data_IF_670537540770
#
_entry.id   IF_670537540770
#
_cell.length_a   1.000
_cell.length_b   1.000
_cell.length_c   1.000
_cell.angle_alpha   90.00
_cell.angle_beta   90.00
_cell.angle_gamma   90.00
#
_symmetry.space_group_name_H-M   'P 1'
#
loop_
_entity.id
_entity.type
_entity.pdbx_description
1 polymer ?
#
# COMPACT_ATOMS: atom_id res chain seq x y z
N UNK A 1 2.21 1.56 -17.56
CA UNK A 1 1.90 0.44 -16.82
C UNK A 1 1.52 1.25 -15.16
N UNK A 2 2.48 1.21 -14.10
CA UNK A 2 2.22 1.51 -12.89
C UNK A 2 1.47 3.08 -12.84
N UNK A 3 2.10 4.24 -13.62
CA UNK A 3 1.59 5.02 -13.83
C UNK A 3 0.47 5.13 -14.53
N UNK A 4 0.02 4.50 -15.40
CA UNK A 4 -1.12 4.55 -15.94
C UNK A 4 -2.57 3.88 -14.46
N UNK A 5 -2.13 2.92 -13.59
CA UNK A 5 -2.60 2.11 -12.82
C UNK A 5 -3.16 3.54 -11.97
N UNK A 6 -1.96 4.27 -11.71
CA UNK A 6 -2.52 5.52 -10.51
C UNK A 6 -3.48 6.22 -11.24
N UNK A 7 -3.31 6.66 -12.75
CA UNK A 7 -4.32 8.04 -13.59
C UNK A 7 -5.46 7.03 -13.24
N UNK A 8 -5.67 5.84 -13.42
CA UNK A 8 -6.93 4.86 -13.34
C UNK A 8 -7.97 4.87 -11.94
N UNK A 9 -6.66 4.73 -10.67
CA UNK A 9 -7.30 4.90 -9.48
C UNK A 9 -7.61 5.83 -9.44
N UNK A 10 -6.85 7.19 -10.15
CA UNK A 10 -7.34 8.97 -9.43
C UNK A 10 -8.54 8.95 -10.16
N UNK A 11 -9.36 8.42 -11.49
CA UNK A 11 -10.17 8.37 -11.81
C UNK A 11 -11.48 7.77 -11.50
N UNK A 12 -10.82 6.98 -10.70
CA UNK A 12 -12.28 6.17 -9.62
C UNK A 12 -12.57 6.98 -8.84
N UNK A 13 -11.29 7.58 -8.21
CA UNK A 13 -11.83 7.97 -6.91
C UNK A 13 -12.41 9.48 -6.87
N UNK A 14 -11.96 10.29 -8.15
CA UNK A 14 -12.50 11.72 -8.55
C UNK A 14 -14.32 11.41 -9.22
N UNK A 15 -13.97 10.56 -9.41
CA UNK A 15 -15.44 9.91 -10.49
C UNK A 15 -16.39 9.71 -9.53
N UNK A 16 -16.29 9.05 -8.59
CA UNK A 16 -17.96 8.82 -7.09
C UNK A 16 -17.07 8.09 -6.10
N UNK A 17 -18.31 8.78 -5.24
CA UNK A 17 -17.78 8.43 -3.75
C UNK A 17 -17.49 7.07 -3.58
N UNK A 18 -18.52 5.81 -4.46
CA UNK A 18 -18.51 4.37 -4.67
C UNK A 18 -17.10 4.00 -4.71
N UNK A 19 -16.65 4.63 -6.31
CA UNK A 19 -15.61 4.02 -6.25
C UNK A 19 -14.52 4.40 -5.86
N UNK A 20 -14.47 5.41 -4.80
CA UNK A 20 -13.07 5.98 -4.03
C UNK A 20 -13.43 4.55 -2.68
N UNK A 21 -14.45 4.38 -2.07
CA UNK A 21 -14.61 3.76 -1.22
C UNK A 21 -14.24 1.91 -1.49
N UNK A 22 -14.89 1.87 -3.02
CA UNK A 22 -14.09 0.75 -3.61
C UNK A 22 -12.15 0.18 -3.52
N UNK A 23 -12.00 1.26 -4.39
CA UNK A 23 -10.13 1.27 -4.30
C UNK A 23 -9.67 1.69 -2.73
N UNK A 24 -10.65 2.38 -1.72
CA UNK A 24 -9.47 2.50 -0.79
C UNK A 24 -10.33 0.83 0.63
N UNK A 25 -11.25 0.73 0.14
CA UNK A 25 -11.75 -0.65 0.67
C UNK A 25 -10.88 -2.04 0.43
N UNK A 26 -10.30 -1.71 -1.17
CA UNK A 26 -9.07 -2.67 -1.66
C UNK A 26 -7.95 -2.59 -0.78
N UNK A 27 -7.49 -1.64 -0.95
CA UNK A 27 -6.31 -1.00 -0.56
C UNK A 27 -5.93 -1.38 1.16
N UNK A 28 -6.84 -1.38 1.83
CA UNK A 28 -7.00 -1.62 3.27
C UNK A 28 -6.97 -3.47 3.55
N UNK A 29 -8.13 -4.13 2.33
CA UNK A 29 -7.47 -5.37 2.54
C UNK A 29 -6.02 -5.76 2.17
N UNK A 30 -6.04 -5.47 1.35
CA UNK A 30 -4.57 -6.01 1.09
C UNK A 30 -3.64 -5.78 1.80
N UNK A 31 -3.62 -4.51 2.70
CA UNK A 31 -2.59 -4.01 3.56
C UNK A 31 -2.91 -4.91 5.13
N UNK A 32 -4.26 -5.12 5.23
CA UNK A 32 -4.36 -5.41 6.59
C UNK A 32 -4.70 -6.96 6.58
N UNK A 33 -5.41 -7.36 5.20
CA UNK A 33 -5.82 -9.33 5.44
C UNK A 33 -4.70 -9.77 4.49
N UNK A 34 -3.90 -9.18 3.76
CA UNK A 34 -2.97 -10.03 3.11
C UNK A 34 -1.31 -9.72 3.51
N UNK A 35 -1.37 -8.85 4.97
CA UNK A 35 -0.76 -7.93 5.79
C UNK A 35 0.97 -9.02 5.36
N UNK A 36 0.84 -10.08 6.09
CA UNK A 36 2.27 -10.89 5.79
C UNK A 36 2.57 -10.95 4.51
N UNK A 37 2.33 -11.35 3.42
CA UNK A 37 2.53 -11.39 1.97
C UNK A 37 3.21 -9.83 1.76
N UNK A 38 2.34 -8.82 1.46
CA UNK A 38 3.34 -7.47 1.28
C UNK A 38 3.91 -7.26 2.29
N UNK A 39 4.36 -7.39 3.59
CA UNK A 39 5.40 -7.21 4.74
C UNK A 39 6.57 -8.16 4.46
N UNK A 40 6.24 -9.29 4.07
CA UNK A 40 7.67 -10.09 3.28
C UNK A 40 7.86 -9.33 1.71
N UNK A 41 7.11 -9.31 1.28
CA UNK A 41 7.78 -8.47 -0.03
C UNK A 41 8.78 -7.24 0.35
N UNK A 42 8.47 -6.74 1.20
CA UNK A 42 8.90 -5.34 2.04
C UNK A 42 10.03 -5.43 2.70
N UNK A 43 10.24 -6.39 2.95
CA UNK A 43 11.26 -6.76 4.18
C UNK A 43 12.23 -7.82 3.78
N UNK A 44 11.65 -8.67 3.37
CA UNK A 44 12.59 -10.34 3.43
C UNK A 44 13.26 -10.34 2.30
N UNK A 45 12.98 -9.34 0.59
CA UNK A 45 13.61 -9.22 0.04
C UNK A 45 14.45 -8.42 -0.01
N UNK A 46 15.89 -9.40 -0.64
CA UNK A 46 17.07 -8.13 -0.69
C UNK A 46 16.97 -8.19 -2.21
N UNK A 47 17.43 -6.71 -2.29
CA UNK A 47 18.36 -6.69 -3.98
C UNK A 47 19.03 -7.29 -4.61
N UNK A 48 18.97 -8.11 -5.54
CA UNK A 48 20.10 -8.55 -6.20
C UNK A 48 21.10 -7.78 -6.64
N UNK A 49 21.88 -8.03 -5.86
CA UNK A 49 23.04 -6.97 -6.54
C UNK A 49 24.44 -7.35 -7.77
N UNK A 50 24.05 -8.25 -7.90
CA UNK A 50 24.43 -8.60 -9.73
C UNK A 50 23.92 -8.02 -10.87
N UNK A 51 22.84 -7.08 -10.80
CA UNK A 51 22.25 -5.98 -11.94
C UNK A 51 21.75 -4.84 -11.79
N UNK A 52 22.14 -4.23 -12.36
CA UNK A 52 21.82 -2.61 -11.94
C UNK A 52 20.06 -3.23 -11.61
N UNK A 53 19.67 -1.98 -10.96
CA UNK A 53 18.39 -1.63 -10.41
C UNK A 53 17.97 -1.10 -11.41
N UNK A 54 16.16 -1.68 -12.46
CA UNK A 54 15.98 -1.16 -13.68
C UNK A 54 15.14 0.51 -12.68
N UNK A 55 16.03 1.49 -13.64
CA UNK A 55 15.10 2.97 -13.55
C UNK A 55 13.79 3.08 -14.17
N UNK A 56 12.97 3.54 -12.96
CA UNK A 56 11.77 3.12 -13.55
C UNK A 56 10.76 4.79 -13.75
N UNK A 57 10.49 5.33 -14.42
CA UNK A 57 9.67 6.48 -14.97
C UNK A 57 8.77 7.11 -13.67
N UNK A 58 7.97 5.92 -13.96
CA UNK A 58 6.63 5.63 -12.75
C UNK A 58 7.71 6.25 -10.97
N UNK A 59 8.95 5.85 -10.73
CA UNK A 59 9.44 5.83 -9.37
C UNK A 59 10.27 7.43 -9.41
N UNK A 60 10.86 7.92 -10.63
CA UNK A 60 11.69 9.09 -10.59
C UNK A 60 10.09 9.93 -11.08
N UNK A 61 9.07 10.04 -11.91
CA UNK A 61 8.33 11.30 -12.04
C UNK A 61 7.26 10.37 -10.64
N UNK A 62 7.04 11.98 -9.70
CA UNK A 62 6.04 11.54 -8.62
C UNK A 62 4.73 12.36 -8.79
N UNK A 63 4.59 13.16 -9.79
CA UNK A 63 3.20 13.89 -10.45
C UNK A 63 1.78 12.99 -10.37
N UNK A 64 1.96 11.54 -10.89
CA UNK A 64 0.90 11.21 -10.64
C UNK A 64 0.21 10.84 -9.18
N UNK A 65 1.86 10.34 -8.52
CA UNK A 65 1.48 9.77 -6.80
C UNK A 65 0.68 10.85 -6.37
N UNK A 66 1.36 12.57 -6.71
CA UNK A 66 0.87 13.56 -6.13
C UNK A 66 -0.42 13.52 -6.26
N UNK A 67 -0.54 13.57 -7.90
CA UNK A 67 -2.11 13.86 -7.70
C UNK A 67 -3.18 12.76 -7.16
N UNK A 68 -2.59 11.37 -7.04
CA UNK A 68 -3.63 10.12 -5.98
C UNK A 68 -3.80 11.40 -4.39
N UNK A 69 -2.28 11.42 -4.24
CA UNK A 69 -2.40 12.12 -2.46
C UNK A 69 -3.70 13.11 -2.36
N UNK A 70 -3.97 14.18 -3.70
CA UNK A 70 -4.67 15.37 -3.78
C UNK A 70 -6.27 14.79 -3.70
N UNK A 71 -6.58 13.82 -4.50
CA UNK A 71 -7.95 13.19 -4.80
C UNK A 71 -8.07 12.20 -3.85
N UNK A 72 -7.17 12.05 -2.61
CA UNK A 72 -7.81 11.62 -1.13
C UNK A 72 -7.97 12.20 -0.81
N UNK A 73 -7.61 13.52 -0.37
CA UNK A 73 -7.37 14.24 0.91
C UNK A 73 -8.65 14.80 1.56
N UNK A 74 -10.13 14.73 0.46
CA UNK A 74 -11.12 14.73 1.46
C UNK A 74 -11.56 13.59 2.24
N UNK A 75 -11.09 12.92 2.03
CA UNK A 75 -11.35 11.29 3.24
C UNK A 75 -9.76 11.52 4.34
N UNK A 76 -9.69 12.57 4.14
CA UNK A 76 -8.27 12.41 5.72
C UNK A 76 -7.26 12.01 5.59
N UNK A 77 -6.51 11.97 6.54
CA UNK A 77 -5.28 11.68 7.15
C UNK A 77 -5.15 11.21 8.79
N UNK A 78 -4.53 10.19 9.25
CA UNK A 78 -4.51 9.87 10.53
C UNK A 78 -2.73 10.00 10.73
N UNK A 79 -2.35 10.93 9.64
CA UNK A 79 -0.81 10.93 9.44
C UNK A 79 -0.01 10.03 9.72
N UNK A 80 1.25 10.21 10.57
CA UNK A 80 1.94 8.80 11.34
C UNK A 80 1.26 8.16 12.15
N UNK A 81 -0.06 8.38 12.84
CA UNK A 81 -0.65 7.00 13.13
C UNK A 81 -1.58 5.92 11.97
N UNK A 82 -1.77 6.44 11.19
CA UNK A 82 -2.46 5.94 9.91
C UNK A 82 -1.35 4.56 9.37
N UNK A 83 -2.22 3.28 8.68
CA UNK A 83 -2.14 2.36 8.05
C UNK A 83 -0.22 2.70 7.23
N UNK A 84 0.38 1.82 7.47
CA UNK A 84 1.45 1.67 6.49
C UNK A 84 1.93 0.40 6.05
N UNK A 85 2.27 0.31 4.97
CA UNK A 85 2.80 -1.25 4.79
C UNK A 85 4.10 -1.89 5.26
N UNK A 86 5.04 -1.09 6.20
CA UNK A 86 6.32 -0.85 7.08
C UNK A 86 6.03 -1.04 8.38
N UNK A 87 4.71 -1.13 8.64
CA UNK A 87 4.04 -1.46 9.96
C UNK A 87 3.89 -2.54 9.65
N UNK A 88 4.08 -3.37 11.66
CA UNK A 88 3.89 -4.43 11.78
C UNK A 88 2.26 -4.71 11.77
N UNK A 89 1.57 -5.52 11.65
CA UNK A 89 0.23 -6.15 11.46
C UNK A 89 -0.33 -5.73 12.74
N UNK A 90 0.23 -6.03 13.91
CA UNK A 90 -0.04 -6.06 15.72
C UNK A 90 -0.13 -4.38 15.86
N UNK A 91 0.55 -3.78 15.26
CA UNK A 91 0.57 -2.21 15.44
C UNK A 91 -0.76 -1.45 15.07
N UNK A 92 -0.84 -1.95 13.62
CA UNK A 92 -1.85 -1.51 13.12
C UNK A 92 -3.59 -1.97 13.43
N UNK A 93 -3.31 -2.89 13.81
CA UNK A 93 -4.85 -3.97 14.49
C UNK A 93 -5.11 -2.92 15.63
N UNK A 94 -4.08 -2.80 16.75
CA UNK A 94 -4.21 -2.10 17.73
C UNK A 94 -4.56 -0.45 17.61
N UNK A 95 -4.36 0.12 16.50
CA UNK A 95 -4.69 1.45 16.31
C UNK A 95 -5.92 1.42 15.38
N UNK A 96 -6.41 0.25 14.43
CA UNK A 96 -7.35 0.44 13.54
C UNK A 96 -8.66 0.07 15.03
N UNK A 97 -8.59 -0.59 15.86
CA UNK A 97 -9.68 -0.99 17.16
C UNK A 97 -10.20 -0.09 17.48
N UNK A 98 -9.45 1.22 17.74
CA UNK A 98 -10.17 2.63 17.64
C UNK A 98 -10.57 3.44 16.74
N UNK A 99 -10.10 3.49 15.92
CA UNK A 99 -10.51 4.06 14.36
C UNK A 99 -11.81 3.39 13.81
N UNK A 100 -12.01 2.35 13.92
CA UNK A 100 -13.13 1.83 13.27
C UNK A 100 -14.42 2.01 13.92
N UNK A 101 -14.71 3.02 15.38
CA UNK A 101 -15.71 3.27 15.71
C UNK A 101 -16.10 4.45 15.02
N UNK A 102 -14.98 5.74 14.50
CA UNK A 102 -15.54 6.39 14.34
C UNK A 102 -15.33 6.54 12.78
N UNK A 103 -16.54 6.96 11.86
CA UNK A 103 -16.49 7.14 10.77
C UNK A 103 -15.56 7.60 9.94
N UNK A 104 -15.34 9.09 10.52
CA UNK A 104 -13.96 10.10 9.92
C UNK A 104 -12.42 9.97 10.16
N UNK A 105 -12.54 8.91 11.42
CA UNK A 105 -11.11 8.39 11.74
C UNK A 105 -11.24 6.97 10.49
N UNK A 106 -12.46 6.07 10.35
CA UNK A 106 -12.06 4.50 9.87
C UNK A 106 -11.99 5.35 7.84
N UNK A 107 -12.49 6.45 7.30
CA UNK A 107 -12.27 6.69 6.27
C UNK A 107 -11.22 7.36 5.75
N UNK A 108 -10.22 7.85 7.33
CA UNK A 108 -9.05 8.61 6.70
C UNK A 108 -8.04 7.33 7.07
N UNK A 109 -8.33 6.62 7.79
CA UNK A 109 -7.54 5.04 7.78
C UNK A 109 -7.62 4.38 6.07
N UNK A 110 -8.80 4.46 5.94
CA UNK A 110 -8.54 3.62 4.14
C UNK A 110 -8.15 4.61 3.18
N UNK A 111 -7.91 5.80 3.36
CA UNK A 111 -7.34 7.01 2.35
C UNK A 111 -5.70 6.60 2.86
N UNK A 112 -5.28 6.36 3.88
CA UNK A 112 -3.87 6.19 4.46
C UNK A 112 -3.09 4.78 4.08
N UNK A 113 -4.08 3.72 3.59
CA UNK A 113 -3.82 2.56 3.13
C UNK A 113 -3.27 2.50 1.95
N UNK A 114 -4.27 3.21 1.11
CA UNK A 114 -4.37 3.81 0.10
C UNK A 114 -2.99 4.22 -0.62
N UNK A 115 -2.87 5.71 0.31
CA UNK A 115 -1.42 6.09 0.39
C UNK A 115 -0.05 5.39 -0.05
N UNK A 116 -0.51 4.81 1.64
CA UNK A 116 1.20 3.72 1.53
C UNK A 116 1.10 2.52 0.18
N UNK A 117 0.07 1.91 0.45
CA UNK A 117 0.27 0.55 -0.63
C UNK A 117 0.59 1.32 -2.33
N UNK A 118 0.05 2.07 -2.61
CA UNK A 118 0.08 3.01 -3.86
C UNK A 118 1.27 4.19 -3.97
N UNK A 119 2.22 4.03 -3.13
CA UNK A 119 3.35 4.75 -3.38
C UNK A 119 4.47 3.80 -4.52
N UNK A 120 4.53 4.86 -5.06
CA UNK A 120 5.37 4.09 -6.49
C UNK A 120 6.23 3.13 -6.22
N UNK A 121 7.12 2.95 -4.98
CA UNK A 121 8.24 2.40 -4.65
C UNK A 121 7.46 0.87 -4.12
N UNK A 122 6.91 1.05 -3.32
CA UNK A 122 5.95 0.12 -2.68
C UNK A 122 5.43 -0.68 -3.83
N UNK A 123 4.83 0.25 -4.70
CA UNK A 123 4.12 -0.92 -5.43
C UNK A 123 4.82 -1.46 -6.53
N UNK A 124 5.94 -0.94 -7.07
CA UNK A 124 6.94 -1.26 -8.17
C UNK A 124 7.72 -2.46 -7.39
N UNK A 125 8.00 -2.58 -6.09
CA UNK A 125 8.06 -3.62 -4.76
C UNK A 125 7.43 -4.84 -5.11
N UNK A 126 6.20 -4.71 -4.95
CA UNK A 126 4.99 -6.28 -4.98
C UNK A 126 4.74 -6.28 -6.09
N UNK A 127 4.92 -4.96 -7.59
CA UNK A 127 5.15 -5.40 -9.17
C UNK A 127 6.34 -6.49 -9.45
N UNK A 128 7.60 -6.13 -9.32
CA UNK A 128 8.80 -6.67 -9.35
C UNK A 128 9.12 -7.66 -8.45
N UNK A 129 8.63 -8.37 -7.95
CA UNK A 129 9.00 -8.97 -6.64
C UNK A 129 10.08 -10.46 -7.22
N UNK A 130 9.64 -10.60 -8.84
CA UNK A 130 10.95 -11.49 -9.45
C UNK A 130 11.97 -11.08 -9.48
N UNK A 131 12.51 -9.51 -9.54
CA UNK A 131 13.31 -8.98 -9.78
C UNK A 131 14.46 -9.19 -8.26
N UNK A 132 13.87 -9.69 -6.95
CA UNK A 132 14.40 -9.59 -6.04
C UNK A 132 14.64 -10.42 -5.66
N UNK A 133 15.89 -11.29 -4.51
CA UNK A 133 16.31 -12.47 -3.97
C UNK A 133 15.96 -12.77 -2.63
N UNK A 134 14.90 -13.31 -2.81
CA UNK A 134 14.37 -14.04 -1.76
C UNK A 134 15.35 -14.23 -0.32
N UNK A 135 15.44 -13.87 0.56
CA UNK A 135 16.72 -13.97 1.30
C UNK A 135 15.42 -14.16 2.82
N UNK A 136 14.20 -14.26 2.69
CA UNK A 136 13.92 -14.68 4.01
C UNK A 136 13.59 -16.45 4.12
N UNK A 137 12.88 -16.83 5.47
CA UNK A 137 12.81 -18.00 5.91
C UNK A 137 11.79 -18.56 4.64
N UNK A 138 11.80 -19.38 4.00
CA UNK A 138 10.89 -20.03 2.72
C UNK A 138 10.08 -20.97 3.78
N UNK A 139 8.94 -20.31 4.22
CA UNK A 139 7.73 -20.57 5.00
C UNK A 139 8.07 -21.74 6.46
N UNK A 140 9.19 -22.27 7.04
CA UNK A 140 8.21 -22.98 7.84
C UNK A 140 7.44 -22.26 8.71
N UNK A 141 6.43 -21.88 8.27
CA UNK A 141 5.28 -21.34 8.89
C UNK A 141 3.97 -22.53 8.76
N UNK A 142 3.81 -23.53 9.37
CA UNK A 142 2.67 -24.63 9.50
C UNK A 142 1.56 -23.58 9.15
N UNK A 143 0.83 -23.39 8.42
CA UNK A 143 -0.17 -22.48 8.15
C UNK A 143 -1.51 -22.87 9.26
N UNK A 144 -1.57 -22.85 10.54
CA UNK A 144 -2.28 -23.33 11.83
C UNK A 144 -2.29 -25.28 12.11
N UNK A 145 -2.61 -24.93 12.75
CA UNK A 145 -2.71 -26.56 13.43
C UNK A 145 -3.43 -27.80 12.17
#
# INVERSE_FOLDING_TARGET
MIGECLDAVVEAVEGSELGALVVMGYCNWAVMGAHHKVYEVLKGVKGIKQYEACNYASVADTSRYVRLVRALEPYGTLSEDGPMVTKRRVEMEKVYSTCRSDPAAHMAWLADATRSLLEPTVLRRIVDVVHYEWSGDVGAVDYCP
#
